data_IF_842443742998
#
_entry.id   IF_842443742998
#
_cell.length_a   1.000
_cell.length_b   1.000
_cell.length_c   1.000
_cell.angle_alpha   90.00
_cell.angle_beta   90.00
_cell.angle_gamma   90.00
#
_symmetry.space_group_name_H-M   'P 1'
#
loop_
_entity.id
_entity.type
_entity.pdbx_description
1 polymer ?
#
# COMPACT_ATOMS: atom_id res chain seq x y z
N UNK A 1 -27.32 -5.88 54.75
CA UNK A 1 -26.07 -6.20 53.89
C UNK A 1 -25.06 -5.00 54.05
N UNK A 2 -24.34 -5.03 55.01
CA UNK A 2 -23.33 -4.02 55.37
C UNK A 2 -22.33 -3.63 53.80
N UNK A 3 -22.83 -2.51 52.90
CA UNK A 3 -21.75 -2.52 51.69
C UNK A 3 -20.18 -1.99 52.21
N UNK A 4 -19.36 -2.28 52.07
CA UNK A 4 -18.32 -2.37 52.24
C UNK A 4 -17.68 -1.19 51.75
N UNK A 5 -17.42 -0.23 51.80
CA UNK A 5 -16.46 0.91 50.58
C UNK A 5 -15.15 -0.15 50.62
N UNK A 6 -14.75 -0.02 49.11
CA UNK A 6 -12.96 -0.36 48.85
C UNK A 6 -12.52 0.73 49.21
N UNK A 7 -11.19 0.01 49.95
CA UNK A 7 -10.03 0.86 50.40
C UNK A 7 -9.42 1.64 49.57
N UNK A 8 -8.96 3.33 49.78
CA UNK A 8 -8.62 3.28 48.69
C UNK A 8 -7.58 3.36 48.11
N UNK A 9 -6.80 3.54 46.91
CA UNK A 9 -6.01 2.94 46.23
C UNK A 9 -4.96 3.14 46.92
N UNK A 10 -3.50 2.25 47.16
CA UNK A 10 -2.48 2.76 47.33
C UNK A 10 -1.54 3.84 46.38
N UNK A 11 -0.81 4.60 47.01
CA UNK A 11 0.22 4.97 45.83
C UNK A 11 1.16 4.45 45.01
N UNK A 12 1.28 3.06 45.21
CA UNK A 12 2.37 2.17 44.10
C UNK A 12 1.06 1.16 43.53
N UNK A 13 -0.51 1.13 44.14
CA UNK A 13 -1.12 0.74 42.90
C UNK A 13 -1.67 1.52 41.86
N UNK A 14 -1.62 3.01 42.22
CA UNK A 14 -1.75 4.35 41.36
C UNK A 14 -0.71 4.00 40.51
N UNK A 15 0.72 4.05 40.40
CA UNK A 15 2.00 3.72 39.85
C UNK A 15 2.13 2.73 39.17
N UNK A 16 1.44 1.62 39.59
CA UNK A 16 1.17 0.30 38.28
C UNK A 16 -0.05 1.04 37.69
N UNK A 17 -1.10 1.30 37.87
CA UNK A 17 -1.88 1.48 36.83
C UNK A 17 -1.67 2.39 35.55
N UNK A 18 -0.70 3.65 36.01
CA UNK A 18 -0.24 4.61 35.20
C UNK A 18 0.69 3.50 34.16
N UNK A 19 1.69 2.82 34.38
CA UNK A 19 2.39 2.08 33.74
C UNK A 19 1.51 1.56 32.81
N UNK A 20 0.53 0.32 33.72
CA UNK A 20 0.04 -0.10 32.25
C UNK A 20 -1.24 0.55 31.43
N UNK A 21 -1.35 2.12 31.76
CA UNK A 21 -2.05 3.21 30.88
C UNK A 21 -0.80 2.76 29.38
N UNK A 22 0.24 3.75 29.96
CA UNK A 22 1.30 4.35 29.01
C UNK A 22 1.61 3.23 28.25
N UNK A 23 1.44 1.84 28.94
CA UNK A 23 1.94 0.14 27.94
C UNK A 23 0.96 0.30 26.87
N UNK A 24 -0.72 0.10 27.48
CA UNK A 24 -1.29 0.20 26.35
C UNK A 24 -1.82 1.22 25.46
N UNK A 25 -1.08 2.73 25.64
CA UNK A 25 -1.54 3.40 24.74
C UNK A 25 -0.62 3.34 23.43
N UNK A 26 0.85 3.24 23.98
CA UNK A 26 1.88 2.56 23.43
C UNK A 26 1.97 1.44 22.36
N UNK A 27 1.71 0.34 22.82
CA UNK A 27 1.17 -1.13 22.33
C UNK A 27 -0.15 -0.90 21.36
N UNK A 28 -0.81 0.16 21.01
CA UNK A 28 -1.94 0.57 20.69
C UNK A 28 -1.54 1.39 19.37
N UNK A 29 -0.38 2.26 19.70
CA UNK A 29 0.39 3.12 18.68
C UNK A 29 1.23 2.07 17.66
N UNK A 30 1.64 1.26 18.39
CA UNK A 30 3.02 0.28 17.52
C UNK A 30 2.32 -0.70 16.53
N UNK A 31 0.71 -0.65 17.01
CA UNK A 31 0.08 -1.56 15.97
C UNK A 31 -0.80 -1.03 14.56
N UNK A 32 -0.88 0.45 15.02
CA UNK A 32 -1.51 1.23 14.42
C UNK A 32 -0.24 1.67 13.27
N UNK A 33 0.73 1.69 13.79
CA UNK A 33 2.17 2.05 12.62
C UNK A 33 2.03 0.78 11.49
N UNK A 34 2.35 -0.22 12.44
CA UNK A 34 2.43 -1.62 11.72
C UNK A 34 1.25 -1.59 10.41
N UNK A 35 0.00 -1.13 10.56
CA UNK A 35 -1.38 -1.04 9.82
C UNK A 35 -0.94 -0.46 8.51
N UNK A 36 -0.76 0.69 8.90
CA UNK A 36 -0.46 2.08 8.14
C UNK A 36 1.00 1.60 7.48
N UNK A 37 1.50 0.76 7.63
CA UNK A 37 3.02 0.43 6.64
C UNK A 37 2.59 -0.76 5.86
N UNK A 38 1.53 -1.72 6.47
CA UNK A 38 1.13 -2.79 5.45
C UNK A 38 0.05 -2.00 4.70
N UNK A 39 -0.83 -1.03 5.01
CA UNK A 39 -1.39 -0.58 3.94
C UNK A 39 -0.76 0.41 3.08
N UNK A 40 0.30 0.85 3.24
CA UNK A 40 1.71 1.63 2.19
C UNK A 40 1.98 0.57 1.63
N UNK A 41 2.24 -0.39 1.28
CA UNK A 41 2.74 -1.53 0.70
C UNK A 41 1.89 -2.01 -0.01
N UNK A 42 0.94 -2.24 0.40
CA UNK A 42 -0.21 -2.87 -0.50
C UNK A 42 -0.56 -2.18 -1.63
N UNK A 43 -0.85 -0.78 -1.33
CA UNK A 43 -0.88 0.43 -2.22
C UNK A 43 0.26 0.50 -3.42
N UNK A 44 1.71 0.92 -2.58
CA UNK A 44 2.62 0.49 -3.33
C UNK A 44 3.17 -0.38 -4.59
N UNK A 45 2.25 -1.83 -4.05
CA UNK A 45 2.85 -3.03 -4.65
C UNK A 45 1.31 -2.81 -6.08
N UNK A 46 0.24 -2.09 -6.02
CA UNK A 46 -0.43 -2.20 -6.91
C UNK A 46 -0.02 -1.54 -7.96
N UNK A 47 0.46 -0.24 -7.32
CA UNK A 47 0.92 0.90 -8.18
C UNK A 47 2.24 0.47 -9.05
N UNK A 48 2.89 -0.47 -8.54
CA UNK A 48 4.18 -1.07 -9.32
C UNK A 48 3.57 -1.71 -10.60
N UNK A 49 2.47 -2.93 -10.03
CA UNK A 49 1.81 -3.90 -11.16
C UNK A 49 1.26 -3.06 -12.07
N UNK A 50 0.03 -2.17 -11.68
CA UNK A 50 -0.42 -0.91 -12.88
C UNK A 50 0.89 0.04 -13.77
N UNK A 51 1.97 -0.20 -13.77
CA UNK A 51 3.34 0.99 -14.01
C UNK A 51 4.02 -0.21 -15.12
N UNK A 52 3.79 -1.73 -14.36
CA UNK A 52 4.72 -2.62 -15.26
C UNK A 52 3.54 -2.89 -16.73
N UNK A 53 2.10 -2.88 -16.32
CA UNK A 53 0.85 -3.49 -16.92
C UNK A 53 1.01 -2.26 -18.38
N UNK A 54 1.07 -0.95 -17.63
CA UNK A 54 1.72 -0.07 -18.81
C UNK A 54 2.05 0.15 -19.54
N UNK A 55 3.78 -0.62 -19.39
CA UNK A 55 4.98 -0.65 -19.95
C UNK A 55 4.79 -1.59 -20.84
N UNK A 56 4.41 -2.96 -20.51
CA UNK A 56 4.25 -3.96 -21.26
C UNK A 56 3.06 -3.68 -22.25
N UNK A 57 1.95 -2.70 -22.38
CA UNK A 57 1.20 -2.47 -22.97
C UNK A 57 1.68 -1.76 -24.37
N UNK A 58 2.69 -0.71 -23.46
CA UNK A 58 3.75 0.17 -24.61
C UNK A 58 4.76 -0.36 -25.60
N UNK A 59 5.14 -1.64 -24.75
CA UNK A 59 6.15 -2.17 -25.65
C UNK A 59 5.74 -3.00 -26.49
N UNK A 60 4.03 -3.63 -26.20
CA UNK A 60 3.50 -4.48 -27.35
C UNK A 60 3.04 -3.53 -28.82
N UNK A 61 2.00 -2.32 -28.05
CA UNK A 61 2.43 -1.56 -29.47
C UNK A 61 3.27 -1.15 -30.35
N UNK A 62 4.31 -0.99 -29.44
CA UNK A 62 5.87 -0.89 -30.30
C UNK A 62 5.98 -1.80 -31.28
N UNK A 63 5.93 -3.40 -30.43
CA UNK A 63 6.32 -4.85 -31.38
C UNK A 63 4.88 -4.43 -32.37
N UNK A 64 3.81 -4.28 -32.39
CA UNK A 64 2.56 -4.01 -33.09
C UNK A 64 2.90 -3.37 -34.33
N UNK A 65 3.06 -1.94 -33.75
CA UNK A 65 3.86 -1.04 -34.61
C UNK A 65 4.95 -1.63 -35.64
N UNK A 66 6.30 -2.29 -35.22
CA UNK A 66 7.11 -2.44 -35.75
C UNK A 66 6.98 -3.64 -36.95
N UNK A 67 5.89 -4.42 -36.34
CA UNK A 67 5.44 -5.89 -37.39
C UNK A 67 4.84 -5.27 -38.69
N UNK A 68 4.09 -4.03 -38.36
CA UNK A 68 3.19 -3.81 -39.66
C UNK A 68 3.55 -3.87 -41.13
N UNK A 69 3.81 -4.27 -41.80
CA UNK A 69 4.25 -4.30 -43.11
C UNK A 69 4.16 -2.46 -43.97
N UNK A 70 5.62 -1.67 -43.81
CA UNK A 70 5.65 -0.91 -44.66
C UNK A 70 4.95 -1.16 -46.18
N UNK A 71 3.80 -0.26 -46.62
CA UNK A 71 3.01 -0.75 -47.70
C UNK A 71 3.88 0.36 -48.71
N UNK A 72 4.59 -0.18 -49.22
CA UNK A 72 6.01 0.10 -50.27
C UNK A 72 4.66 0.44 -51.73
N UNK A 73 4.38 1.49 -51.82
CA UNK A 73 3.57 2.64 -52.90
C UNK A 73 4.05 2.04 -53.88
N UNK A 74 3.33 0.97 -54.55
CA UNK A 74 3.54 0.45 -56.19
C UNK A 74 3.58 1.40 -57.32
N UNK A 75 4.81 2.36 -57.52
CA UNK A 75 4.78 3.21 -58.71
C UNK A 75 4.78 2.94 -60.29
N UNK A 76 3.77 2.85 -60.79
CA UNK A 76 3.36 1.83 -61.73
C UNK A 76 3.54 3.04 -62.85
N UNK A 77 4.94 2.10 -63.75
CA UNK A 77 5.78 2.97 -64.83
C UNK A 77 4.53 2.82 -65.79
N UNK A 78 4.15 3.86 -66.19
CA UNK A 78 3.65 4.29 -67.39
C UNK A 78 4.85 4.17 -68.91
N UNK A 79 4.49 3.17 -69.49
CA UNK A 79 5.30 3.14 -70.75
C UNK A 79 4.60 4.06 -72.02
N UNK A 80 5.29 4.97 -72.61
CA UNK A 80 4.67 6.17 -73.25
C UNK A 80 5.26 5.35 -75.08
#
# INVERSE_FOLDING_TARGET
>A
MATRTPPAPTPDSLARAERQRLAAEEGARAMADVEREAIAVRQNMERLRALREARDADAAQAETAAAKPKTTRRVKRIVR
#
